data_IF_097485078064
#
_entry.id   IF_097485078064
#
_cell.length_a   1.000
_cell.length_b   1.000
_cell.length_c   1.000
_cell.angle_alpha   90.00
_cell.angle_beta   90.00
_cell.angle_gamma   90.00
#
_symmetry.space_group_name_H-M   'P 1'
#
loop_
_entity.id
_entity.type
_entity.pdbx_description
1 polymer ?
#
# COMPACT_ATOMS: atom_id res chain seq x y z
N UNK A 1 24.85 37.42 20.04
CA UNK A 1 23.42 37.15 19.21
C UNK A 1 23.21 36.15 18.09
N UNK A 2 24.23 36.55 17.17
CA UNK A 2 24.52 35.44 16.33
C UNK A 2 24.71 33.72 16.28
N UNK A 3 25.58 33.50 16.99
CA UNK A 3 25.70 32.11 17.33
C UNK A 3 24.86 31.73 18.52
N UNK A 4 24.19 32.10 19.11
CA UNK A 4 22.77 31.96 19.76
C UNK A 4 21.71 31.10 19.19
N UNK A 5 21.14 32.04 17.82
CA UNK A 5 20.37 31.67 16.74
C UNK A 5 20.95 30.65 15.85
N UNK A 6 21.95 30.62 15.80
CA UNK A 6 22.44 29.27 15.08
C UNK A 6 22.14 27.73 15.83
N UNK A 7 22.95 28.41 17.21
CA UNK A 7 22.51 27.04 17.72
C UNK A 7 21.09 26.60 17.91
N UNK A 8 20.07 27.80 18.35
CA UNK A 8 19.13 26.93 18.56
C UNK A 8 18.31 26.42 17.15
N UNK A 9 18.46 27.32 16.42
CA UNK A 9 18.22 26.83 14.54
C UNK A 9 18.89 25.33 14.49
N UNK A 10 20.22 24.87 14.74
CA UNK A 10 20.47 23.47 14.60
C UNK A 10 19.26 22.26 15.73
N UNK A 11 19.33 23.10 16.94
CA UNK A 11 18.22 21.95 17.48
C UNK A 11 17.01 21.77 17.37
N UNK A 12 16.56 22.94 16.52
CA UNK A 12 15.54 23.02 15.83
C UNK A 12 15.22 21.62 14.75
N UNK A 13 16.56 22.09 13.81
CA UNK A 13 16.38 21.00 12.22
C UNK A 13 16.47 19.60 13.38
N UNK A 14 17.50 19.37 14.17
CA UNK A 14 17.36 17.98 14.90
C UNK A 14 16.19 17.39 15.42
N UNK A 15 15.03 18.21 15.90
CA UNK A 15 13.66 17.84 16.49
C UNK A 15 13.09 17.84 15.49
N UNK A 16 13.40 18.40 14.48
CA UNK A 16 12.28 18.18 13.48
C UNK A 16 12.35 16.78 12.08
N UNK A 17 13.67 16.21 12.29
CA UNK A 17 14.17 15.04 12.09
C UNK A 17 13.71 13.83 13.05
N UNK A 18 13.46 14.08 14.27
CA UNK A 18 13.44 13.08 15.34
C UNK A 18 11.65 12.66 15.08
N UNK A 19 11.09 13.63 14.94
CA UNK A 19 9.39 13.71 14.97
C UNK A 19 8.78 12.12 13.90
N UNK A 20 9.85 12.04 12.71
CA UNK A 20 9.37 11.12 11.85
C UNK A 20 9.16 9.27 12.53
N UNK A 21 10.13 9.33 13.44
CA UNK A 21 10.55 7.96 13.90
C UNK A 21 9.62 7.35 14.66
N UNK A 22 8.58 8.17 15.34
CA UNK A 22 7.23 7.56 16.30
C UNK A 22 6.21 7.44 15.44
N UNK A 23 6.30 7.65 14.50
CA UNK A 23 4.81 7.50 13.69
C UNK A 23 4.70 5.89 13.15
N UNK A 24 5.93 4.78 13.47
CA UNK A 24 5.92 3.60 13.61
C UNK A 24 5.77 2.93 14.59
N UNK A 25 5.59 3.45 15.63
CA UNK A 25 5.67 2.85 16.93
C UNK A 25 3.94 2.61 17.74
N UNK A 26 3.43 2.76 17.01
CA UNK A 26 1.82 1.87 16.68
C UNK A 26 2.37 0.33 17.07
N UNK A 27 1.63 -0.07 17.96
CA UNK A 27 2.02 -1.50 18.08
C UNK A 27 0.99 -2.19 17.14
N UNK A 28 1.37 -3.32 16.37
CA UNK A 28 0.63 -4.51 15.03
C UNK A 28 -0.40 -4.72 16.04
N UNK A 29 -1.40 -4.91 15.83
CA UNK A 29 -2.60 -5.56 15.89
C UNK A 29 -2.67 -7.03 16.50
N UNK A 30 -2.57 -7.56 17.47
CA UNK A 30 -2.23 -8.83 17.99
C UNK A 30 -3.59 -9.45 18.71
N UNK A 31 -3.40 -11.12 17.98
CA UNK A 31 -4.26 -12.05 18.47
C UNK A 31 -4.22 -11.97 20.26
N UNK A 32 -4.89 -12.74 20.83
CA UNK A 32 -5.15 -13.44 22.21
C UNK A 32 -3.56 -14.19 22.34
N UNK A 33 -3.58 -15.10 21.37
CA UNK A 33 -2.01 -15.89 21.01
C UNK A 33 -0.81 -14.60 20.51
N UNK A 34 -0.70 -13.58 21.02
CA UNK A 34 0.28 -13.02 20.67
C UNK A 34 0.69 -12.56 19.52
N UNK A 35 0.32 -13.45 18.37
CA UNK A 35 0.96 -13.45 17.10
C UNK A 35 0.05 -12.05 16.33
N UNK A 36 0.44 -12.14 15.05
CA UNK A 36 0.32 -10.76 14.29
C UNK A 36 -1.49 -11.37 13.98
N UNK A 37 -2.53 -10.24 14.01
CA UNK A 37 -3.81 -10.38 13.63
C UNK A 37 -3.60 -9.97 12.15
N UNK A 38 -4.14 -10.96 11.40
CA UNK A 38 -4.60 -10.17 10.06
C UNK A 38 -5.58 -10.53 9.13
N UNK A 39 -6.28 -10.49 10.64
CA UNK A 39 -8.05 -9.88 10.33
C UNK A 39 -8.33 -8.73 9.46
N UNK A 40 -9.35 -8.85 8.73
CA UNK A 40 -9.28 -7.36 7.67
C UNK A 40 -9.69 -7.56 6.35
N UNK A 41 -9.59 -6.35 5.73
CA UNK A 41 -10.42 -6.51 4.49
C UNK A 41 -8.83 -6.65 3.40
N UNK A 42 -8.34 -6.98 2.46
CA UNK A 42 -7.31 -6.99 2.24
C UNK A 42 -7.41 -6.97 0.29
N UNK A 43 -6.59 -6.36 -0.22
CA UNK A 43 -6.95 -6.13 -2.08
C UNK A 43 -5.17 -6.66 -2.54
N UNK A 44 -5.56 -7.62 -3.68
CA UNK A 44 -4.24 -7.59 -4.10
C UNK A 44 -3.93 -6.60 -5.05
N UNK A 45 -3.02 -5.69 -4.82
CA UNK A 45 -2.08 -4.65 -5.88
C UNK A 45 -1.48 -5.12 -7.22
N UNK A 46 -2.10 -6.72 -7.65
CA UNK A 46 -1.72 -6.84 -8.77
C UNK A 46 -2.82 -7.35 -9.69
N UNK A 47 -2.51 -7.82 -10.71
CA UNK A 47 -3.79 -8.31 -11.87
C UNK A 47 -4.55 -8.85 -11.42
N UNK A 48 -3.95 -9.97 -10.29
CA UNK A 48 -4.59 -11.41 -9.49
C UNK A 48 -6.04 -10.94 -8.85
N UNK A 49 -6.21 -9.69 -8.76
CA UNK A 49 -6.84 -9.18 -8.60
C UNK A 49 -8.86 -9.47 -8.79
N UNK A 50 -8.15 -9.17 -10.39
CA UNK A 50 -9.91 -9.65 -12.00
C UNK A 50 -9.11 -11.08 -11.82
N UNK A 51 -8.47 -12.17 -12.11
CA UNK A 51 -8.22 -13.16 -12.31
C UNK A 51 -6.77 -13.75 -12.10
N UNK A 52 -6.57 -14.61 -11.09
CA UNK A 52 -5.46 -15.51 -10.88
C UNK A 52 -4.86 -16.13 -12.02
N UNK A 53 -5.74 -17.00 -12.96
CA UNK A 53 -5.28 -17.80 -14.06
C UNK A 53 -4.97 -16.59 -15.49
N UNK A 54 -3.66 -17.06 -16.24
CA UNK A 54 -3.98 -16.22 -17.48
C UNK A 54 -5.01 -15.61 -17.86
N UNK A 55 -5.17 -14.35 -18.43
CA UNK A 55 -6.01 -14.01 -19.21
C UNK A 55 -6.17 -12.95 -20.05
N UNK A 56 -6.57 -12.61 -21.47
CA UNK A 56 -6.70 -11.38 -22.29
C UNK A 56 -7.29 -10.47 -21.50
N UNK A 57 -7.07 -9.15 -22.26
CA UNK A 57 -7.80 -8.49 -21.61
C UNK A 57 -9.31 -8.37 -22.30
N UNK A 58 -9.99 -7.26 -21.39
CA UNK A 58 -11.67 -7.89 -21.36
C UNK A 58 -12.44 -6.15 -20.92
N UNK A 59 -13.05 -6.00 -21.78
CA UNK A 59 -14.37 -5.01 -21.36
C UNK A 59 -14.69 -5.20 -19.61
N UNK A 60 -14.69 -4.40 -19.27
CA UNK A 60 -15.14 -4.12 -17.50
C UNK A 60 -17.06 -4.36 -17.65
N UNK A 61 -17.52 -4.23 -16.46
CA UNK A 61 -19.31 -4.77 -16.13
C UNK A 61 -19.64 -3.25 -16.64
N UNK A 62 -19.52 -2.19 -16.71
CA UNK A 62 -20.20 -0.62 -17.52
C UNK A 62 -19.37 -0.65 -18.19
N UNK A 63 -18.59 -0.72 -19.98
CA UNK A 63 -18.34 -0.22 -20.32
C UNK A 63 -19.13 0.81 -21.42
N UNK A 64 -20.60 1.14 -21.43
CA UNK A 64 -21.46 1.90 -21.72
C UNK A 64 -21.27 3.20 -21.06
N UNK A 65 -21.26 3.03 -19.22
CA UNK A 65 -21.01 4.36 -18.53
C UNK A 65 -19.65 4.51 -18.27
N UNK A 66 -18.48 4.09 -18.06
CA UNK A 66 -17.61 3.89 -17.84
C UNK A 66 -16.61 3.84 -18.67
N UNK A 67 -16.56 3.06 -19.99
CA UNK A 67 -15.65 3.11 -20.99
C UNK A 67 -14.69 2.02 -20.72
N UNK A 68 -13.19 2.92 -21.13
CA UNK A 68 -12.03 2.29 -20.63
C UNK A 68 -11.96 2.29 -19.47
N UNK A 69 -12.06 2.63 -18.25
CA UNK A 69 -12.30 2.65 -16.87
C UNK A 69 -12.28 1.88 -16.71
N UNK A 70 -13.41 1.21 -17.06
CA UNK A 70 -13.45 -0.21 -16.85
C UNK A 70 -12.98 -1.27 -17.00
N UNK A 71 -12.10 -1.37 -17.77
CA UNK A 71 -11.27 -2.24 -18.72
C UNK A 71 -11.03 -3.11 -17.54
N UNK A 72 -10.76 -4.27 -17.83
CA UNK A 72 -9.76 -5.47 -17.50
C UNK A 72 -8.77 -5.63 -17.91
N UNK A 73 -7.23 -5.29 -17.36
CA UNK A 73 -6.46 -5.54 -18.45
C UNK A 73 -5.74 -6.85 -18.40
N UNK A 74 -5.47 -7.58 -19.59
CA UNK A 74 -4.69 -8.69 -19.70
C UNK A 74 -3.91 -9.47 -18.56
N UNK A 75 -3.41 -10.57 -18.29
CA UNK A 75 -2.35 -11.09 -17.40
C UNK A 75 -2.14 -12.34 -17.77
N UNK A 76 -1.01 -12.53 -17.52
CA UNK A 76 0.09 -13.81 -17.45
C UNK A 76 -0.23 -14.74 -16.77
N UNK A 77 -1.68 -14.33 -15.85
CA UNK A 77 -1.86 -15.09 -14.47
C UNK A 77 -0.41 -15.24 -13.48
N UNK A 78 -0.52 -15.76 -11.92
CA UNK A 78 0.59 -16.06 -10.94
C UNK A 78 0.53 -17.89 -10.96
N UNK A 79 -0.73 -18.48 -11.35
CA UNK A 79 -0.74 -19.89 -11.36
C UNK A 79 0.15 -20.67 -12.14
N UNK A 80 0.76 -21.74 -12.05
CA UNK A 80 1.60 -22.89 -12.85
C UNK A 80 0.33 -23.22 -13.21
N UNK A 81 0.54 -23.92 -14.48
CA UNK A 81 -0.10 -25.30 -15.20
C UNK A 81 -1.71 -24.46 -15.77
N UNK A 82 -2.04 -23.44 -15.58
CA UNK A 82 -3.04 -22.25 -16.29
C UNK A 82 -3.50 -22.82 -17.48
N UNK A 83 -4.56 -22.85 -18.01
CA UNK A 83 -5.52 -23.07 -19.02
C UNK A 83 -4.74 -22.23 -20.70
#
# INVERSE_FOLDING_TARGET
MKYFKQKLMGVLMVSLFAANATAQLDEFPRTPSGKPDFSGIWQAMTKAHYDVEPHAAAYGPHPDKMGALSAIPGSQGIVEGGS
#
